data_IF_043038562733
#
_entry.id   IF_043038562733
#
_cell.length_a   1.000
_cell.length_b   1.000
_cell.length_c   1.000
_cell.angle_alpha   90.00
_cell.angle_beta   90.00
_cell.angle_gamma   90.00
#
_symmetry.space_group_name_H-M   'P 1'
#
loop_
_entity.id
_entity.type
_entity.pdbx_description
1 polymer ?
#
# COMPACT_ATOMS: atom_id res chain seq x y z
N UNK A 1 -6.06 -26.96 21.37
CA UNK A 1 -6.09 -28.09 21.91
C UNK A 1 -5.32 -29.21 20.42
N UNK A 2 -4.52 -30.25 20.92
CA UNK A 2 -4.00 -30.76 19.62
C UNK A 2 -5.04 -31.91 19.77
N UNK A 3 -5.42 -33.08 19.03
CA UNK A 3 -6.28 -33.79 18.88
C UNK A 3 -5.27 -34.74 18.14
N UNK A 4 -5.76 -36.19 18.30
CA UNK A 4 -5.60 -37.32 17.70
C UNK A 4 -6.11 -38.08 16.51
N UNK A 5 -5.81 -38.10 14.92
CA UNK A 5 -6.74 -38.12 14.16
C UNK A 5 -7.02 -39.64 13.81
N UNK A 6 -6.14 -40.68 14.70
CA UNK A 6 -6.42 -42.40 14.16
C UNK A 6 -7.91 -42.43 15.38
N UNK A 7 -7.96 -41.88 16.90
CA UNK A 7 -8.68 -42.14 17.87
C UNK A 7 -10.05 -41.99 17.07
N UNK A 8 -10.41 -40.38 16.62
CA UNK A 8 -11.19 -39.78 16.22
C UNK A 8 -12.10 -40.52 15.00
N UNK A 9 -10.80 -41.47 14.32
CA UNK A 9 -11.58 -41.93 13.16
C UNK A 9 -11.79 -43.55 13.89
N UNK A 10 -11.52 -43.75 14.52
CA UNK A 10 -11.62 -45.51 14.98
C UNK A 10 -13.34 -45.34 15.70
N UNK A 11 -13.50 -43.98 16.09
CA UNK A 11 -14.68 -43.94 17.29
C UNK A 11 -16.01 -43.42 16.17
N UNK A 12 -15.09 -42.69 15.15
CA UNK A 12 -16.28 -42.15 13.97
C UNK A 12 -17.22 -43.46 13.14
N UNK A 13 -16.01 -44.19 13.11
CA UNK A 13 -16.47 -45.85 12.41
C UNK A 13 -17.45 -46.67 13.33
N UNK A 14 -18.06 -46.37 14.70
CA UNK A 14 -18.68 -46.79 15.60
C UNK A 14 -19.59 -46.03 15.34
N UNK A 15 -20.21 -44.66 15.88
CA UNK A 15 -21.04 -43.75 15.73
C UNK A 15 -20.56 -42.01 15.50
N UNK A 16 -21.29 -42.09 14.33
CA UNK A 16 -20.39 -40.84 14.14
C UNK A 16 -21.44 -39.66 14.27
N UNK A 17 -22.52 -39.65 14.70
CA UNK A 17 -23.17 -38.67 15.30
C UNK A 17 -22.47 -38.18 16.58
N UNK A 18 -22.44 -38.75 17.11
CA UNK A 18 -21.68 -38.96 18.90
C UNK A 18 -20.76 -38.26 18.54
N UNK A 19 -19.55 -38.71 17.70
CA UNK A 19 -17.78 -38.18 17.54
C UNK A 19 -18.30 -36.81 17.11
N UNK A 20 -19.17 -36.50 16.09
CA UNK A 20 -19.18 -35.05 15.75
C UNK A 20 -19.98 -34.15 16.79
N UNK A 21 -20.86 -34.84 17.42
CA UNK A 21 -20.89 -33.60 18.45
C UNK A 21 -20.02 -33.60 19.48
N UNK A 22 -19.54 -34.34 20.07
CA UNK A 22 -18.25 -34.18 20.67
C UNK A 22 -17.39 -33.23 20.31
N UNK A 23 -16.91 -32.71 18.87
CA UNK A 23 -16.38 -31.96 18.33
C UNK A 23 -16.31 -30.76 18.75
N UNK A 24 -17.65 -30.05 19.77
CA UNK A 24 -17.44 -28.93 20.15
C UNK A 24 -16.46 -28.81 21.24
N UNK A 25 -15.80 -29.98 21.92
CA UNK A 25 -15.32 -29.69 22.76
C UNK A 25 -13.61 -29.60 22.48
N UNK A 26 -13.21 -29.71 21.39
CA UNK A 26 -11.97 -29.23 20.49
C UNK A 26 -11.52 -27.81 20.41
N UNK A 27 -12.76 -26.89 20.14
CA UNK A 27 -13.06 -25.72 19.93
C UNK A 27 -12.46 -24.79 21.02
N UNK A 28 -11.39 -24.02 20.66
CA UNK A 28 -10.90 -23.21 22.07
C UNK A 28 -11.45 -22.01 22.39
N UNK A 29 -11.91 -21.73 23.75
CA UNK A 29 -12.90 -20.80 24.43
C UNK A 29 -11.91 -19.42 24.69
N UNK A 30 -12.07 -18.44 23.27
CA UNK A 30 -11.32 -17.21 23.72
C UNK A 30 -11.90 -16.55 24.69
N UNK A 31 -11.55 -15.71 25.69
CA UNK A 31 -11.85 -14.79 26.44
C UNK A 31 -12.37 -13.61 26.18
N UNK A 32 -13.45 -12.69 26.62
CA UNK A 32 -13.86 -12.17 25.89
C UNK A 32 -13.60 -10.56 24.84
N UNK A 33 -12.41 -10.65 25.89
CA UNK A 33 -11.82 -9.91 25.11
C UNK A 33 -11.11 -10.06 23.49
N UNK A 34 -10.70 -11.54 23.73
CA UNK A 34 -10.10 -12.39 22.28
C UNK A 34 -11.59 -12.97 21.39
N UNK A 35 -12.84 -12.50 21.86
CA UNK A 35 -13.82 -12.57 20.93
C UNK A 35 -14.16 -11.42 19.58
N UNK A 36 -14.72 -11.72 18.37
CA UNK A 36 -15.63 -10.89 17.82
C UNK A 36 -16.33 -10.02 18.48
N UNK A 37 -16.48 -8.32 18.26
CA UNK A 37 -15.55 -7.80 17.06
C UNK A 37 -14.30 -7.24 17.90
N UNK A 38 -13.52 -7.75 18.84
CA UNK A 38 -12.85 -6.72 19.43
C UNK A 38 -11.39 -7.83 19.53
N UNK A 39 -11.43 -8.94 18.67
CA UNK A 39 -10.46 -9.64 18.04
C UNK A 39 -10.85 -9.52 15.95
N UNK A 40 -9.80 -8.52 16.32
CA UNK A 40 -9.64 -7.49 14.52
C UNK A 40 -8.29 -8.63 14.03
N UNK A 41 -8.47 -8.61 12.56
CA UNK A 41 -7.07 -9.01 12.14
C UNK A 41 -6.98 -7.63 11.27
N UNK A 42 -5.78 -6.85 11.60
CA UNK A 42 -5.34 -5.82 10.70
C UNK A 42 -4.62 -5.68 9.67
N UNK A 43 -4.48 -5.10 8.59
CA UNK A 43 -4.29 -5.02 7.21
C UNK A 43 -3.12 -3.96 7.00
N UNK A 44 -2.31 -3.94 6.34
CA UNK A 44 -1.96 -2.74 5.44
C UNK A 44 -2.83 -1.52 4.25
N UNK A 45 -2.95 -0.09 5.12
CA UNK A 45 -4.12 0.29 3.89
C UNK A 45 -3.14 1.43 3.35
N UNK A 46 -4.23 1.37 2.14
CA UNK A 46 -2.73 2.20 0.86
C UNK A 46 -3.17 4.06 1.25
N UNK A 47 -2.15 4.61 1.06
CA UNK A 47 -2.77 6.41 1.04
C UNK A 47 -3.30 6.62 -0.13
N UNK A 48 -4.58 7.31 -0.51
CA UNK A 48 -5.80 7.08 -1.31
C UNK A 48 -4.60 8.03 -2.84
N UNK A 49 -3.92 9.07 -2.73
CA UNK A 49 -2.93 9.42 -3.74
C UNK A 49 -2.00 8.71 -4.20
N UNK A 50 -1.44 7.74 -3.47
CA UNK A 50 -0.67 6.53 -3.97
C UNK A 50 -1.61 5.81 -5.09
N UNK A 51 -2.53 5.51 -4.40
CA UNK A 51 -3.48 3.96 -4.94
C UNK A 51 -3.89 5.04 -6.23
N UNK A 52 -4.18 6.06 -6.15
CA UNK A 52 -4.69 6.81 -7.45
C UNK A 52 -3.44 7.05 -8.34
N UNK A 53 -2.35 7.59 -8.02
CA UNK A 53 -0.93 7.20 -8.99
C UNK A 53 -0.96 5.93 -9.24
N UNK A 54 -0.62 4.72 -8.83
CA UNK A 54 -0.39 3.69 -9.34
C UNK A 54 -1.74 3.06 -10.29
N UNK A 55 -3.35 3.26 -9.81
CA UNK A 55 -3.82 3.03 -10.90
C UNK A 55 -3.72 4.34 -12.21
N UNK A 56 -3.55 5.26 -12.58
CA UNK A 56 -3.30 6.04 -13.52
C UNK A 56 -1.93 5.69 -13.67
N UNK A 57 -0.99 4.78 -13.19
CA UNK A 57 0.18 4.18 -14.42
C UNK A 57 -0.07 3.33 -15.27
N UNK A 58 -1.15 2.33 -14.91
CA UNK A 58 -1.66 1.04 -14.92
C UNK A 58 -2.63 1.86 -16.62
N UNK A 59 -3.59 2.81 -16.25
CA UNK A 59 -4.09 3.36 -17.30
C UNK A 59 -3.80 3.89 -18.17
N UNK A 60 -2.43 4.27 -18.65
CA UNK A 60 -1.30 4.79 -19.35
C UNK A 60 -0.56 3.69 -19.84
N UNK A 61 -0.37 2.46 -19.43
CA UNK A 61 0.45 1.12 -19.75
C UNK A 61 -0.78 0.49 -20.76
N UNK A 62 -1.56 0.56 -20.19
CA UNK A 62 -2.86 -0.24 -21.02
C UNK A 62 -3.60 0.36 -22.42
N UNK A 63 -3.56 2.08 -22.15
CA UNK A 63 -3.21 2.46 -23.86
C UNK A 63 -1.75 2.18 -24.65
N UNK A 64 -0.75 1.80 -24.05
CA UNK A 64 0.45 1.67 -24.67
C UNK A 64 1.48 3.21 -24.56
N UNK A 65 0.91 3.76 -23.99
CA UNK A 65 1.84 4.31 -23.34
C UNK A 65 3.31 4.08 -23.00
N UNK A 66 4.38 4.45 -23.09
CA UNK A 66 6.21 3.86 -22.15
C UNK A 66 5.81 4.94 -20.82
N UNK A 67 6.39 4.51 -19.82
CA UNK A 67 6.67 5.24 -18.75
C UNK A 67 8.01 5.56 -18.71
N UNK A 68 7.96 6.91 -18.37
CA UNK A 68 9.45 7.61 -18.72
C UNK A 68 9.90 8.73 -17.38
N UNK A 69 10.84 8.88 -16.89
CA UNK A 69 11.43 9.64 -15.85
C UNK A 69 11.99 11.34 -16.74
N UNK A 70 10.67 12.24 -16.58
CA UNK A 70 11.59 13.49 -16.95
C UNK A 70 12.87 14.02 -15.64
N UNK A 71 13.06 15.21 -16.32
CA UNK A 71 13.83 16.37 -15.40
C UNK A 71 12.73 16.90 -14.39
N UNK A 72 13.30 16.75 -13.06
CA UNK A 72 12.38 17.78 -11.91
C UNK A 72 12.99 18.87 -12.10
N UNK A 73 14.31 19.04 -11.83
CA UNK A 73 15.41 20.34 -11.79
C UNK A 73 15.48 20.61 -13.21
N UNK A 74 15.48 22.30 -13.36
CA UNK A 74 15.31 22.29 -14.82
C UNK A 74 15.45 23.82 -14.88
N UNK A 75 16.22 24.58 -16.02
CA UNK A 75 16.82 25.63 -15.47
C UNK A 75 15.58 26.92 -16.37
N UNK A 76 16.18 28.08 -15.84
CA UNK A 76 14.80 28.75 -16.29
C UNK A 76 14.49 29.30 -17.41
N UNK A 77 15.82 28.82 -18.43
CA UNK A 77 16.00 28.79 -19.47
C UNK A 77 15.16 27.96 -20.81
N UNK A 78 14.34 27.06 -20.27
CA UNK A 78 13.89 26.10 -20.91
C UNK A 78 12.39 26.26 -21.07
N UNK A 79 12.07 27.18 -19.62
CA UNK A 79 10.95 27.58 -19.91
C UNK A 79 10.89 28.79 -20.87
N UNK A 80 11.92 29.29 -21.12
CA UNK A 80 12.03 31.06 -22.10
C UNK A 80 11.88 30.37 -23.41
N UNK A 81 12.47 29.01 -23.66
CA UNK A 81 11.88 28.38 -24.54
C UNK A 81 10.31 27.64 -25.04
N UNK A 82 10.41 27.05 -23.91
CA UNK A 82 8.90 26.63 -24.09
C UNK A 82 7.25 27.99 -24.30
N UNK A 83 7.65 29.18 -23.58
CA UNK A 83 6.63 30.20 -23.39
C UNK A 83 7.33 31.28 -24.19
N UNK A 84 8.09 31.41 -24.37
CA UNK A 84 9.12 32.76 -25.41
C UNK A 84 8.73 34.22 -24.13
N UNK A 85 7.63 35.13 -24.83
CA UNK A 85 7.58 36.30 -23.77
C UNK A 85 6.65 36.24 -22.57
N UNK A 86 5.70 34.87 -22.38
CA UNK A 86 4.90 34.61 -21.44
C UNK A 86 5.76 34.20 -20.42
N UNK A 87 7.00 33.61 -20.25
CA UNK A 87 7.64 33.10 -19.63
C UNK A 87 8.08 33.47 -18.00
N UNK A 88 8.11 34.97 -18.07
CA UNK A 88 8.17 35.57 -16.82
C UNK A 88 6.86 35.57 -16.07
N UNK A 89 5.38 35.45 -16.72
CA UNK A 89 4.49 35.41 -15.75
C UNK A 89 4.31 33.77 -15.02
N UNK A 90 4.80 32.90 -15.67
CA UNK A 90 5.65 31.32 -15.60
C UNK A 90 6.22 31.42 -14.49
N UNK A 91 7.46 32.32 -14.04
CA UNK A 91 8.89 32.12 -13.51
C UNK A 91 7.92 32.51 -12.32
N UNK A 92 7.47 33.13 -11.73
CA UNK A 92 7.05 33.69 -10.86
C UNK A 92 6.34 32.61 -9.83
N UNK A 93 5.47 31.86 -10.54
CA UNK A 93 4.91 30.67 -9.77
C UNK A 93 5.91 29.81 -9.38
N UNK A 94 7.10 30.00 -9.60
CA UNK A 94 8.19 28.79 -9.71
C UNK A 94 9.16 29.23 -8.40
N UNK A 95 10.09 27.45 -7.86
CA UNK A 95 10.79 27.89 -6.72
C UNK A 95 11.90 27.80 -7.44
N UNK A 96 12.90 28.42 -6.93
CA UNK A 96 14.53 28.88 -7.55
C UNK A 96 15.17 27.63 -6.67
N UNK A 97 16.45 27.08 -7.12
CA UNK A 97 17.04 26.37 -6.12
C UNK A 97 18.48 27.04 -5.84
N UNK A 98 18.98 28.17 -4.68
CA UNK A 98 19.77 28.86 -4.08
C UNK A 98 20.74 27.72 -3.33
N UNK A 99 21.81 27.96 -3.52
CA UNK A 99 23.09 27.66 -2.53
C UNK A 99 23.11 28.76 -2.05
N UNK A 100 24.21 28.00 -0.67
CA UNK A 100 25.28 29.21 0.37
C UNK A 100 26.55 29.46 -0.70
N UNK A 101 26.50 30.86 -0.65
CA UNK A 101 27.92 31.25 -1.76
C UNK A 101 29.00 30.87 -0.57
N UNK A 102 30.35 30.17 -0.91
CA UNK A 102 31.41 30.57 -0.45
C UNK A 102 32.05 31.93 -0.41
N UNK A 103 32.49 32.02 0.90
CA UNK A 103 32.29 33.77 1.63
C UNK A 103 33.63 34.29 1.09
N UNK A 104 33.92 35.38 -0.04
CA UNK A 104 35.19 35.53 -0.32
C UNK A 104 36.28 36.57 0.93
N UNK A 105 36.95 35.61 1.31
CA UNK A 105 38.07 35.87 2.20
C UNK A 105 39.38 36.11 1.74
N UNK A 106 39.59 36.74 0.83
CA UNK A 106 40.76 37.47 0.17
C UNK A 106 42.02 36.67 -0.53
#
# INVERSE_FOLDING_TARGET
>A
MRFDPAEIRAAASKDFDSVWQQGVDYLGKPSSNHRYPRRTCQYGTPHPVFDTIHQLREAYLRLGFDEAMNQVIVDAGDVYKQFGSEALAVLDRCFYLAGLPRPDAG
#
